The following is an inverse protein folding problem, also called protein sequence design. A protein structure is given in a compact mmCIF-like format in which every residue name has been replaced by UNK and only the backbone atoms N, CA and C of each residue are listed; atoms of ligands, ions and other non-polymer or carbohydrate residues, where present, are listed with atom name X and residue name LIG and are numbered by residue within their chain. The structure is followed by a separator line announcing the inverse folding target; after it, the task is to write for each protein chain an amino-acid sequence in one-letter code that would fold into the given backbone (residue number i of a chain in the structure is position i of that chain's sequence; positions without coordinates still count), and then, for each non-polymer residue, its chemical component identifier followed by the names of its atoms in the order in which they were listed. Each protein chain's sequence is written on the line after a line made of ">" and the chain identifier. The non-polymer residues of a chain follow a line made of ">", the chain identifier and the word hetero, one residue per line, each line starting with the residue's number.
data_IF_814836820573
#
_entry.id   IF_814836820573
#
_cell.length_a   1.000
_cell.length_b   1.000
_cell.length_c   1.000
_cell.angle_alpha   90.00
_cell.angle_beta   90.00
_cell.angle_gamma   90.00
#
_symmetry.space_group_name_H-M   'P 1'
#
loop_
_entity.id
_entity.type
_entity.pdbx_description
1 polymer ?
#
# COMPACT_ATOMS: atom_id res chain seq x y z
N UNK A 1 13.81 -16.97 -18.54
CA UNK A 1 12.43 -16.39 -18.81
C UNK A 1 12.79 -15.22 -17.67
N UNK A 2 12.50 -13.95 -17.59
CA UNK A 2 12.70 -12.80 -16.76
C UNK A 2 11.46 -12.14 -16.21
N UNK A 3 11.13 -12.26 -15.35
CA UNK A 3 10.10 -11.30 -15.06
C UNK A 3 10.26 -10.31 -13.68
N UNK A 4 9.12 -9.24 -14.24
CA UNK A 4 9.23 -8.05 -13.24
C UNK A 4 7.82 -7.85 -12.68
N UNK A 5 8.18 -8.10 -11.50
CA UNK A 5 6.16 -7.42 -10.22
C UNK A 5 6.60 -6.43 -10.08
N UNK A 6 5.35 -5.33 -10.34
CA UNK A 6 5.06 -4.20 -9.57
C UNK A 6 3.98 -3.59 -9.00
N UNK A 7 4.39 -3.31 -7.59
CA UNK A 7 3.34 -3.11 -6.44
C UNK A 7 3.41 -1.76 -5.74
N UNK A 8 2.26 -1.07 -5.95
CA UNK A 8 2.35 0.01 -5.29
C UNK A 8 2.32 -0.44 -3.91
N UNK A 9 2.58 0.90 -2.90
CA UNK A 9 2.05 0.98 -1.54
C UNK A 9 0.65 0.50 -1.07
N UNK A 10 0.67 0.13 0.05
CA UNK A 10 -1.11 -0.02 0.69
C UNK A 10 -1.46 1.67 1.21
N UNK A 11 -2.81 1.05 1.46
CA UNK A 11 -3.72 2.24 2.05
C UNK A 11 -2.68 3.07 2.89
N UNK A 12 -2.52 4.11 2.58
CA UNK A 12 -1.88 5.42 3.45
C UNK A 12 -2.98 6.15 3.83
N UNK A 13 -2.69 6.91 5.11
CA UNK A 13 -3.83 8.06 5.55
C UNK A 13 -3.95 9.46 4.22
N UNK A 14 -3.28 10.09 3.68
CA UNK A 14 -3.84 10.94 2.83
C UNK A 14 -4.47 10.34 2.06
N UNK A 15 -5.02 8.76 1.48
CA UNK A 15 -5.51 8.20 0.61
C UNK A 15 -7.39 8.11 1.02
N UNK A 16 -7.55 8.45 2.36
CA UNK A 16 -8.40 8.54 3.07
C UNK A 16 -9.36 9.55 3.74
N UNK A 17 -8.22 10.64 3.44
CA UNK A 17 -8.53 12.44 4.38
C UNK A 17 -8.21 13.48 3.37
N UNK A 18 -8.80 13.08 2.58
CA UNK A 18 -9.32 14.08 1.36
C UNK A 18 -8.16 15.02 1.03
N UNK A 19 -6.50 14.40 1.44
CA UNK A 19 -5.51 14.76 1.41
C UNK A 19 -4.88 14.36 0.00
N UNK A 20 -3.92 15.01 -0.70
CA UNK A 20 -3.07 14.69 -2.35
C UNK A 20 -1.46 14.40 -1.85
N UNK A 21 -1.46 13.05 -1.96
CA UNK A 21 -0.42 12.30 -1.56
C UNK A 21 0.57 12.97 -2.27
N UNK A 22 2.31 12.71 -1.85
CA UNK A 22 3.46 13.89 -2.60
C UNK A 22 4.34 13.55 -1.79
N UNK A 23 5.21 14.44 -0.83
CA UNK A 23 6.54 14.32 -0.43
C UNK A 23 6.30 14.05 1.26
N UNK A 24 4.58 14.06 1.82
CA UNK A 24 4.75 13.66 3.71
C UNK A 24 4.99 12.50 3.34
N UNK A 25 5.36 12.28 4.41
CA UNK A 25 5.66 10.93 4.65
C UNK A 25 4.28 10.55 5.31
N UNK A 26 3.37 10.58 4.88
CA UNK A 26 2.26 9.29 5.37
C UNK A 26 2.49 8.06 5.50
N UNK A 27 1.65 7.64 7.00
CA UNK A 27 1.98 6.20 7.58
C UNK A 27 0.62 5.25 6.89
N UNK A 28 0.82 4.41 6.95
CA UNK A 28 -0.31 3.46 6.27
C UNK A 28 -1.59 3.39 7.58
N UNK A 29 -2.53 3.36 6.96
CA UNK A 29 -3.58 3.02 7.97
C UNK A 29 -3.99 1.57 8.33
N UNK A 30 -4.88 1.34 9.25
CA UNK A 30 -4.82 -0.12 9.99
C UNK A 30 -5.35 -0.95 8.90
N UNK A 31 -5.82 -0.75 7.71
CA UNK A 31 -6.45 -1.18 6.51
C UNK A 31 -4.86 -1.72 5.86
N UNK A 32 -4.38 -0.64 5.49
CA UNK A 32 -2.98 -0.50 4.84
C UNK A 32 -1.92 -1.65 5.00
N UNK A 33 -2.13 -1.46 6.88
CA UNK A 33 -1.35 -2.77 6.90
C UNK A 33 -1.27 -4.13 6.78
N UNK A 34 -2.83 -4.43 7.21
CA UNK A 34 -3.24 -5.61 6.87
C UNK A 34 -3.98 -5.91 5.59
N UNK A 35 -3.48 -5.28 4.00
CA UNK A 35 -3.29 -5.47 2.84
C UNK A 35 -1.19 -5.66 2.46
N UNK A 36 -0.57 -4.60 3.20
CA UNK A 36 0.73 -5.03 2.96
C UNK A 36 0.94 -6.45 3.62
N UNK A 37 0.30 -7.01 4.52
CA UNK A 37 0.79 -8.26 4.93
C UNK A 37 0.10 -9.46 3.79
N UNK A 38 -1.20 -9.47 4.00
CA UNK A 38 -1.70 -9.99 2.99
C UNK A 38 -0.64 -10.37 1.36
N UNK A 39 -0.49 -9.11 0.89
CA UNK A 39 0.95 -9.00 -0.17
C UNK A 39 1.40 -9.74 0.00
N UNK A 40 2.24 -9.27 1.14
CA UNK A 40 3.32 -10.56 1.40
C UNK A 40 3.58 -11.87 1.51
N UNK A 41 2.36 -12.28 2.26
CA UNK A 41 1.92 -13.62 2.73
C UNK A 41 1.35 -14.42 0.95
N UNK A 42 1.68 -13.83 -0.50
CA UNK A 42 0.80 -14.27 -1.65
C UNK A 42 -0.35 -14.53 -1.75
N UNK A 43 -1.31 -13.94 -0.55
CA UNK A 43 -2.71 -13.60 -0.46
C UNK A 43 -3.47 -12.70 -1.24
N UNK A 44 -2.96 -12.83 -2.70
CA UNK A 44 -3.96 -11.99 -3.33
C UNK A 44 -5.35 -12.40 -3.14
N UNK A 45 -6.13 -11.19 -3.19
CA UNK A 45 -7.57 -11.53 -3.22
C UNK A 45 -7.98 -11.72 -4.71
#
# INVERSE_FOLDING_TARGET
>A
MQELILVRHAEAEHLVSDLTGGWPDSSLTNRGRRQAERLGLGETP
#
